data_IF_147409051082
#
_entry.id   IF_147409051082
#
_cell.length_a   1.000
_cell.length_b   1.000
_cell.length_c   1.000
_cell.angle_alpha   90.00
_cell.angle_beta   90.00
_cell.angle_gamma   90.00
#
_symmetry.space_group_name_H-M   'P 1'
#
loop_
_entity.id
_entity.type
_entity.pdbx_description
1 polymer ?
#
# COMPACT_ATOMS: atom_id res chain seq x y z
N UNK A 1 32.50 -1.98 3.00
CA UNK A 1 31.96 -1.53 1.57
C UNK A 1 30.54 -2.13 1.24
N UNK A 2 29.15 -1.37 1.22
CA UNK A 2 28.31 -2.08 0.76
C UNK A 2 28.40 -2.28 -0.70
N UNK A 3 28.03 -3.61 -0.87
CA UNK A 3 28.00 -3.88 -2.33
C UNK A 3 26.66 -4.17 -3.25
N UNK A 4 25.52 -4.07 -2.02
CA UNK A 4 24.45 -4.13 -2.41
C UNK A 4 23.50 -3.70 -1.35
N UNK A 5 22.28 -2.41 -1.89
CA UNK A 5 21.17 -2.13 -1.72
C UNK A 5 20.24 -2.14 -1.72
N UNK A 6 18.81 -2.10 -1.65
CA UNK A 6 18.08 -1.96 -1.88
C UNK A 6 16.91 -1.70 -0.92
N UNK A 7 16.04 -0.60 -0.64
CA UNK A 7 14.97 0.42 0.04
C UNK A 7 14.01 0.87 -0.68
N UNK A 8 13.30 -0.01 -0.16
CA UNK A 8 11.43 0.50 -0.42
C UNK A 8 10.53 1.22 0.55
N UNK A 9 10.56 2.45 0.08
CA UNK A 9 9.35 3.51 0.70
C UNK A 9 8.00 3.80 0.56
N UNK A 10 7.38 3.46 1.46
CA UNK A 10 5.78 3.79 0.89
C UNK A 10 5.42 4.89 1.85
N UNK A 11 5.22 6.01 1.85
CA UNK A 11 4.09 7.01 2.15
C UNK A 11 2.98 7.34 2.13
N UNK A 12 2.13 7.73 3.26
CA UNK A 12 0.09 7.72 2.75
C UNK A 12 -0.18 9.02 3.23
N UNK A 13 -0.75 10.11 2.56
CA UNK A 13 -1.48 11.22 2.41
C UNK A 13 -2.76 10.82 2.32
N UNK A 14 -3.36 11.47 3.32
CA UNK A 14 -4.95 11.93 2.97
C UNK A 14 -5.25 13.50 2.45
N UNK A 15 -5.80 13.07 1.49
CA UNK A 15 -6.78 14.31 0.36
C UNK A 15 -7.67 14.91 0.39
N UNK A 16 -8.07 14.10 1.70
CA UNK A 16 -9.87 14.45 2.37
C UNK A 16 -10.46 13.04 2.54
N UNK A 17 -11.44 12.82 2.87
CA UNK A 17 -12.25 12.05 3.59
C UNK A 17 -11.98 10.71 2.79
N UNK A 18 -11.92 10.60 1.10
CA UNK A 18 -12.48 9.74 0.23
C UNK A 18 -11.49 9.17 0.22
N UNK A 19 -9.83 9.59 0.02
CA UNK A 19 -9.12 9.68 -0.97
C UNK A 19 -7.75 9.46 -0.27
N UNK A 20 -7.10 8.29 -0.33
CA UNK A 20 -5.75 8.04 0.05
C UNK A 20 -4.89 8.30 -0.63
N UNK A 21 -4.05 8.86 -1.04
CA UNK A 21 -2.37 8.73 -1.84
C UNK A 21 -1.12 7.94 -1.10
N UNK A 22 -1.03 7.10 -2.16
CA UNK A 22 0.28 6.24 -2.18
C UNK A 22 1.21 6.70 -2.65
N UNK A 23 2.33 7.40 -2.09
CA UNK A 23 3.99 7.38 -2.72
C UNK A 23 5.04 6.50 -2.53
N UNK A 24 5.11 5.25 -3.05
CA UNK A 24 6.09 4.48 -2.98
C UNK A 24 7.16 4.79 -4.17
N UNK A 25 8.76 4.44 -3.35
CA UNK A 25 9.58 4.75 -3.83
C UNK A 25 10.47 3.45 -3.77
N UNK A 26 11.22 2.98 -4.85
CA UNK A 26 12.52 1.59 -4.87
C UNK A 26 13.37 2.02 -5.45
N UNK A 27 14.23 1.86 -4.51
CA UNK A 27 15.65 2.26 -4.95
C UNK A 27 16.59 1.44 -4.75
N UNK A 28 17.33 0.49 -5.79
CA UNK A 28 18.51 -0.05 -5.31
C UNK A 28 19.70 0.17 -6.38
N UNK A 29 20.92 -0.30 -6.29
CA UNK A 29 22.03 0.17 -6.83
C UNK A 29 21.77 -0.10 -8.89
N UNK A 30 20.41 -0.64 -9.06
CA UNK A 30 20.84 -0.74 -10.64
C UNK A 30 19.12 0.01 -11.22
N UNK A 31 18.25 0.25 -10.36
CA UNK A 31 16.73 0.48 -10.46
C UNK A 31 16.80 1.69 -9.34
N UNK A 32 15.82 3.09 -10.29
CA UNK A 32 15.35 3.65 -9.11
C UNK A 32 14.14 4.13 -9.51
N UNK A 33 12.86 3.98 -9.19
CA UNK A 33 11.44 4.61 -9.33
C UNK A 33 10.38 4.43 -8.15
N UNK A 34 10.04 5.73 -8.63
CA UNK A 34 8.65 6.15 -8.10
C UNK A 34 7.13 5.50 -8.89
N UNK A 35 6.19 5.70 -7.79
CA UNK A 35 4.88 5.80 -7.91
C UNK A 35 4.17 6.00 -7.06
N UNK A 36 3.41 6.71 -7.67
CA UNK A 36 1.94 7.59 -6.87
C UNK A 36 0.84 6.90 -7.29
N UNK A 37 -0.18 6.53 -6.12
CA UNK A 37 -1.31 6.01 -6.27
C UNK A 37 -2.37 6.42 -5.37
N UNK A 38 -3.59 6.56 -5.96
CA UNK A 38 -4.44 7.49 -5.49
C UNK A 38 -5.46 6.04 -5.03
N UNK A 39 -6.30 6.01 -4.18
CA UNK A 39 -6.95 4.76 -3.63
C UNK A 39 -8.45 5.33 -2.66
N UNK A 40 -9.26 5.05 -3.22
CA UNK A 40 -10.84 5.30 -2.21
C UNK A 40 -10.42 4.33 -0.88
N UNK A 41 -10.80 5.04 0.35
CA UNK A 41 -10.81 5.10 1.58
C UNK A 41 -11.49 3.80 1.62
N UNK A 42 -12.91 3.13 1.04
CA UNK A 42 -14.26 3.26 1.66
C UNK A 42 -14.14 1.97 1.24
N UNK A 43 -13.12 1.40 -0.24
CA UNK A 43 -13.31 0.49 -0.87
C UNK A 43 -11.90 -0.05 -1.59
N UNK A 44 -10.45 0.63 -1.15
CA UNK A 44 -9.23 0.19 -1.57
C UNK A 44 -9.25 0.08 -2.83
N UNK A 45 -10.25 0.79 -3.90
CA UNK A 45 -10.18 0.69 -4.82
C UNK A 45 -9.11 1.96 -6.04
N UNK A 46 -8.31 1.51 -6.28
CA UNK A 46 -7.18 2.32 -7.10
C UNK A 46 -8.13 3.16 -8.82
N UNK A 47 -7.98 4.75 -8.16
CA UNK A 47 -8.59 5.89 -9.01
C UNK A 47 -7.92 6.22 -10.25
N UNK A 48 -6.46 6.26 -9.92
CA UNK A 48 -5.53 7.28 -10.60
C UNK A 48 -4.05 6.94 -9.62
N UNK A 49 -3.34 6.22 -10.29
CA UNK A 49 -1.67 5.84 -10.69
C UNK A 49 -1.02 6.91 -11.72
N UNK A 50 0.37 6.95 -11.18
CA UNK A 50 1.19 7.80 -12.36
C UNK A 50 2.77 7.38 -11.48
N UNK A 51 3.49 7.01 -12.39
CA UNK A 51 4.71 6.34 -11.77
C UNK A 51 6.13 6.61 -13.02
N UNK A 52 7.14 6.81 -12.60
CA UNK A 52 8.79 7.11 -13.29
C UNK A 52 9.65 6.30 -12.81
N UNK A 53 10.49 5.96 -13.86
CA UNK A 53 11.52 5.47 -13.48
C UNK A 53 12.99 6.53 -14.08
N UNK A 54 13.51 6.57 -12.42
CA UNK A 54 14.80 7.52 -12.36
C UNK A 54 16.19 6.96 -12.99
N UNK A 55 16.21 5.53 -12.68
CA UNK A 55 17.27 4.29 -12.79
C UNK A 55 16.85 3.56 -13.79
N UNK A 56 17.00 3.32 -14.81
CA UNK A 56 16.73 2.49 -15.83
C UNK A 56 18.58 1.41 -16.52
N UNK A 57 18.11 0.40 -16.59
CA UNK A 57 19.26 -0.60 -17.58
C UNK A 57 18.72 -0.58 -19.41
N UNK A 58 17.56 -0.48 -19.76
CA UNK A 58 17.30 -0.57 -20.83
C UNK A 58 16.47 0.63 -21.39
N UNK A 59 16.03 1.04 -22.50
CA UNK A 59 15.44 2.58 -23.07
C UNK A 59 14.11 2.09 -23.32
N UNK A 60 13.44 0.65 -23.19
CA UNK A 60 12.31 -0.05 -23.27
C UNK A 60 11.63 0.37 -21.75
N UNK A 61 12.31 0.69 -20.71
CA UNK A 61 12.15 0.29 -19.35
C UNK A 61 10.97 1.80 -19.11
N UNK A 62 10.67 2.85 -19.40
CA UNK A 62 9.92 3.68 -19.07
C UNK A 62 8.73 3.66 -19.73
N UNK A 63 8.56 2.47 -21.02
CA UNK A 63 7.52 2.72 -21.35
C UNK A 63 6.55 1.57 -20.79
N UNK A 64 6.84 1.02 -19.86
CA UNK A 64 6.45 0.83 -18.49
C UNK A 64 5.19 1.16 -17.97
N UNK A 65 5.50 2.15 -18.06
CA UNK A 65 4.69 3.12 -17.18
C UNK A 65 3.27 3.59 -17.84
N UNK A 66 2.65 3.05 -18.58
CA UNK A 66 2.03 2.63 -19.90
C UNK A 66 1.28 2.03 -19.57
N UNK A 67 0.99 0.93 -18.98
CA UNK A 67 0.76 -0.27 -18.04
C UNK A 67 0.18 0.39 -17.08
N UNK A 68 0.88 0.89 -16.13
CA UNK A 68 0.14 1.48 -14.77
C UNK A 68 -1.52 1.52 -14.68
N UNK A 69 -1.99 2.09 -15.90
CA UNK A 69 -3.61 2.61 -16.19
C UNK A 69 -4.09 1.40 -15.92
N UNK A 70 -3.27 0.10 -16.39
CA UNK A 70 -4.47 -1.37 -16.46
C UNK A 70 -4.76 -1.56 -14.25
N UNK A 71 -4.23 -1.14 -13.64
CA UNK A 71 -4.55 -0.94 -11.94
C UNK A 71 -5.64 -0.50 -11.91
N UNK A 72 -6.27 1.10 -12.03
CA UNK A 72 -7.29 1.47 -12.06
C UNK A 72 -8.69 0.33 -12.29
N UNK A 73 -9.24 0.94 -11.23
CA UNK A 73 -10.51 -0.10 -10.95
C UNK A 73 -10.22 -1.36 -9.83
N UNK A 74 -8.73 -1.81 -10.16
CA UNK A 74 -8.28 -2.79 -8.67
C UNK A 74 -8.78 -2.47 -7.54
N UNK A 75 -9.56 -3.32 -6.67
CA UNK A 75 -9.51 -3.38 -5.18
C UNK A 75 -8.26 -4.14 -4.40
N UNK A 76 -7.65 -3.22 -3.84
CA UNK A 76 -6.95 -3.05 -3.01
C UNK A 76 -7.19 -4.51 -1.97
N UNK A 77 -8.72 -4.95 -1.46
CA UNK A 77 -9.41 -5.73 -0.90
C UNK A 77 -9.79 -6.86 -1.88
N UNK A 78 -9.78 -6.92 -2.82
CA UNK A 78 -10.35 -7.92 -3.60
C UNK A 78 -9.69 -9.06 -3.10
N UNK A 79 -10.12 -10.40 -3.58
CA UNK A 79 -9.17 -11.75 -3.15
C UNK A 79 -8.31 -11.95 -4.40
N UNK A 80 -6.75 -12.27 -4.12
CA UNK A 80 -6.39 -12.51 -5.64
C UNK A 80 -5.66 -10.85 -6.02
N UNK A 81 -5.88 -9.77 -5.21
CA UNK A 81 -5.88 -8.65 -5.89
C UNK A 81 -4.30 -8.14 -6.48
N UNK A 82 -3.15 -9.00 -5.64
CA UNK A 82 -1.92 -9.21 -5.69
C UNK A 82 -1.31 -10.09 -6.67
N UNK A 83 -2.35 -10.71 -7.36
CA UNK A 83 -2.11 -11.87 -8.47
C UNK A 83 -2.60 -11.03 -9.82
N UNK A 84 -3.69 -10.41 -9.53
CA UNK A 84 -3.93 -9.37 -11.12
C UNK A 84 -2.62 -8.20 -11.09
N UNK A 85 -2.01 -7.69 -9.76
CA UNK A 85 -1.24 -6.51 -9.58
C UNK A 85 -0.16 -7.32 -10.46
N UNK A 86 0.26 -8.24 -10.29
CA UNK A 86 1.57 -9.04 -11.10
C UNK A 86 1.20 -9.56 -12.60
N UNK A 87 0.33 -9.20 -12.69
CA UNK A 87 -0.20 -9.96 -14.32
C UNK A 87 -0.48 -8.67 -14.94
N UNK A 88 -1.29 -7.81 -14.54
CA UNK A 88 -1.61 -6.32 -15.81
C UNK A 88 -0.46 -5.35 -15.42
N UNK A 89 0.21 -5.18 -14.56
CA UNK A 89 1.33 -4.18 -14.21
C UNK A 89 2.61 -4.79 -14.30
N UNK A 90 2.87 -5.93 -13.74
CA UNK A 90 4.16 -6.85 -13.72
C UNK A 90 4.71 -7.34 -14.99
N UNK A 91 4.42 -8.12 -15.77
CA UNK A 91 4.29 -9.12 -16.76
C UNK A 91 4.23 -8.48 -17.82
N UNK A 92 3.04 -7.94 -18.33
CA UNK A 92 2.88 -6.96 -18.85
C UNK A 92 3.76 -5.66 -19.23
N UNK A 93 3.96 -5.15 -17.80
CA UNK A 93 4.96 -3.64 -17.62
C UNK A 93 6.12 -4.24 -17.00
N UNK A 94 6.00 -3.98 -16.11
CA UNK A 94 7.38 -3.63 -14.76
C UNK A 94 7.07 -4.61 -13.57
N UNK A 95 7.92 -5.47 -13.19
CA UNK A 95 7.82 -5.98 -11.76
C UNK A 95 8.10 -5.19 -10.95
N UNK A 96 9.15 -4.13 -10.96
CA UNK A 96 8.83 -3.18 -9.64
C UNK A 96 8.39 -2.11 -9.71
N UNK A 97 7.35 -2.14 -10.93
CA UNK A 97 6.23 -1.01 -10.32
C UNK A 97 5.18 -1.61 -9.63
N UNK A 98 5.32 -3.21 -9.77
CA UNK A 98 3.64 -4.30 -9.03
C UNK A 98 4.48 -4.45 -7.94
N UNK A 99 5.68 -4.57 -7.59
CA UNK A 99 5.80 -4.62 -6.15
C UNK A 99 5.93 -3.37 -5.49
N UNK A 100 6.55 -2.17 -6.24
CA UNK A 100 6.10 -0.85 -5.24
C UNK A 100 4.47 -0.83 -4.78
N UNK A 101 3.33 -0.85 -6.16
CA UNK A 101 2.19 -1.10 -5.94
C UNK A 101 1.97 -2.07 -4.73
N UNK A 102 1.86 -3.47 -4.78
CA UNK A 102 1.76 -4.54 -4.07
C UNK A 102 1.87 -3.73 -2.36
N UNK A 103 3.35 -3.08 -2.22
CA UNK A 103 3.17 -2.54 -0.88
C UNK A 103 2.55 -1.48 -0.60
N UNK A 104 2.03 -0.23 -1.34
CA UNK A 104 1.55 0.68 -0.84
C UNK A 104 -0.12 -0.04 -0.57
N UNK A 105 -0.23 -1.39 -1.44
CA UNK A 105 -1.79 -2.23 -1.18
C UNK A 105 -1.77 -2.78 0.22
N UNK A 106 -0.77 -3.03 0.63
CA UNK A 106 -0.43 -3.66 2.01
C UNK A 106 -0.36 -2.86 3.25
N UNK A 107 -0.27 -1.47 2.89
CA UNK A 107 -0.10 -0.40 3.81
C UNK A 107 -0.84 0.33 3.89
N UNK A 108 -2.06 -0.41 3.14
CA UNK A 108 -3.84 0.26 3.51
C UNK A 108 -4.46 0.53 4.49
N UNK A 109 -4.34 -0.50 4.99
CA UNK A 109 -5.32 -0.62 6.67
C UNK A 109 -4.17 -0.16 8.17
N UNK A 110 -3.21 -0.07 7.36
CA UNK A 110 -2.16 0.82 8.27
C UNK A 110 -2.30 2.40 8.57
N UNK A 111 -2.49 2.83 7.02
CA UNK A 111 -2.66 4.08 6.82
C UNK A 111 -4.06 4.67 7.89
N UNK A 112 -5.33 3.73 7.41
CA UNK A 112 -6.41 4.01 7.94
C UNK A 112 -5.92 3.68 9.53
N UNK A 113 -5.07 2.96 10.17
CA UNK A 113 -5.11 2.96 11.53
C UNK A 113 -4.80 3.96 12.17
N UNK A 114 -3.41 4.40 11.46
CA UNK A 114 -2.43 5.64 11.76
C UNK A 114 -3.67 6.95 11.45
N UNK A 115 -4.56 7.08 10.80
CA UNK A 115 -5.68 8.35 10.70
C UNK A 115 -6.60 8.20 12.12
N UNK A 116 -6.74 6.95 12.19
CA UNK A 116 -7.61 7.08 13.53
C UNK A 116 -7.09 6.88 14.51
N UNK A 117 -6.01 6.91 14.94
CA UNK A 117 -4.79 7.04 15.78
C UNK A 117 -4.83 8.95 15.96
N UNK A 118 -4.27 9.11 14.81
CA UNK A 118 -4.16 10.81 14.41
C UNK A 118 -5.35 11.59 14.90
N UNK A 119 -6.56 10.95 14.64
CA UNK A 119 -7.97 11.40 15.29
C UNK A 119 -8.59 11.66 16.43
N UNK A 120 -7.75 10.03 16.85
CA UNK A 120 -8.06 9.82 18.67
C UNK A 120 -7.25 10.91 19.61
N UNK A 121 -5.91 11.04 18.99
CA UNK A 121 -4.83 11.60 19.60
C UNK A 121 -5.44 13.38 19.89
N UNK A 122 -5.79 13.77 18.29
CA UNK A 122 -6.36 15.28 18.66
C UNK A 122 -7.75 15.40 19.90
N UNK A 123 -8.46 14.46 20.63
CA UNK A 123 -9.43 14.47 20.89
C UNK A 123 -9.05 14.41 22.64
N UNK A 124 -8.18 13.29 22.72
CA UNK A 124 -7.64 12.92 24.07
C UNK A 124 -5.95 12.20 23.64
N UNK A 125 -4.94 13.29 23.67
CA UNK A 125 -3.22 13.02 23.51
C UNK A 125 -2.89 11.56 24.15
N UNK A 126 -2.93 11.86 25.44
CA UNK A 126 -2.96 10.51 26.41
C UNK A 126 -3.69 9.24 25.78
N UNK A 127 -4.31 9.15 24.62
CA UNK A 127 -5.22 7.77 24.31
C UNK A 127 -3.66 6.82 24.07
N UNK A 128 -3.85 5.28 24.16
CA UNK A 128 -3.11 4.70 23.78
C UNK A 128 -3.54 4.17 22.42
N UNK A 129 -2.58 3.69 21.36
CA UNK A 129 -2.41 3.82 20.01
C UNK A 129 -2.78 2.89 19.68
N UNK A 130 -2.39 1.42 20.56
CA UNK A 130 -1.86 0.34 20.81
C UNK A 130 -4.11 -0.09 21.11
N UNK A 131 -4.97 0.88 21.65
CA UNK A 131 -6.15 0.38 22.02
C UNK A 131 -7.15 0.68 20.97
N UNK A 132 -6.50 1.93 20.03
CA UNK A 132 -7.21 2.79 18.75
C UNK A 132 -7.31 1.60 17.83
N UNK A 133 -5.88 1.15 17.71
CA UNK A 133 -6.05 -0.02 16.08
C UNK A 133 -6.66 -1.47 16.60
N UNK A 134 -6.44 -2.06 18.27
CA UNK A 134 -7.44 -2.86 18.12
C UNK A 134 -9.07 -2.64 18.29
N UNK A 135 -9.54 -1.07 18.65
CA UNK A 135 -11.04 -1.12 18.52
C UNK A 135 -11.33 -0.73 16.64
N UNK A 136 -10.35 -0.04 16.10
CA UNK A 136 -10.08 -0.13 14.63
C UNK A 136 -10.95 -1.39 13.66
N UNK A 137 -9.87 -2.39 14.28
CA UNK A 137 -9.52 -3.97 13.77
C UNK A 137 -11.40 -4.44 13.92
N UNK A 138 -11.81 -4.07 14.86
CA UNK A 138 -13.24 -5.21 15.50
C UNK A 138 -13.92 -4.47 14.76
N UNK A 139 -13.84 -3.01 14.03
CA UNK A 139 -15.08 -2.45 13.19
C UNK A 139 -14.67 -2.84 11.80
N UNK A 140 -13.94 -3.01 11.78
CA UNK A 140 -13.36 -3.14 10.37
C UNK A 140 -13.24 -4.92 9.75
N UNK A 141 -14.22 -5.77 9.36
CA UNK A 141 -13.70 -6.54 9.48
C UNK A 141 -12.97 -7.27 8.36
N UNK A 142 -13.40 -6.37 7.05
CA UNK A 142 -11.99 -6.84 5.85
C UNK A 142 -10.77 -6.45 6.11
N UNK A 143 -10.58 -5.99 7.31
CA UNK A 143 -9.44 -5.82 7.85
C UNK A 143 -8.84 -6.84 8.82
N UNK A 144 -9.65 -7.47 8.83
CA UNK A 144 -9.48 -8.53 10.20
C UNK A 144 -8.72 -10.10 9.60
N UNK A 145 -7.61 -10.41 10.27
CA UNK A 145 -6.40 -11.36 9.77
C UNK A 145 -5.92 -11.13 8.53
N UNK A 146 -5.98 -10.30 8.01
CA UNK A 146 -5.04 -9.56 7.06
C UNK A 146 -3.77 -8.26 7.52
N UNK A 147 -4.09 -7.80 9.12
CA UNK A 147 -3.68 -6.75 9.79
C UNK A 147 -2.61 -7.72 10.70
N UNK A 148 -1.64 -7.29 11.00
CA UNK A 148 -0.85 -7.69 11.80
C UNK A 148 -1.04 -7.52 13.43
N UNK A 149 -1.73 -6.60 13.36
CA UNK A 149 -1.86 -6.31 14.88
C UNK A 149 -3.51 -6.97 15.26
N UNK A 150 -3.91 -8.32 14.48
CA UNK A 150 -4.68 -9.45 14.99
C UNK A 150 -4.17 -10.96 14.11
N UNK A 151 -4.01 -11.68 14.41
CA UNK A 151 -3.41 -13.13 13.53
C UNK A 151 -4.50 -13.80 13.39
N UNK A 152 -4.92 -14.32 12.01
CA UNK A 152 -6.12 -15.68 11.96
C UNK A 152 -6.71 -16.00 13.64
N UNK A 153 -6.29 -16.15 14.16
CA UNK A 153 -6.43 -17.10 15.14
C UNK A 153 -6.49 -16.18 16.57
N UNK A 154 -7.49 -15.16 16.95
CA UNK A 154 -7.87 -15.42 18.47
C UNK A 154 -9.68 -15.63 18.18
N UNK A 155 -9.60 -17.01 18.91
CA UNK A 155 -10.44 -17.96 19.07
C UNK A 155 -10.16 -18.45 20.67
N UNK A 156 -11.57 -18.15 21.84
CA UNK A 156 -11.59 -17.95 22.68
C UNK A 156 -10.56 -19.44 23.44
N UNK A 157 -9.71 -19.41 23.27
CA UNK A 157 -8.76 -20.24 24.00
C UNK A 157 -7.40 -20.12 23.67
N UNK A 158 -6.79 -19.74 24.96
CA UNK A 158 -5.10 -19.75 24.93
C UNK A 158 -5.19 -20.02 26.46
N UNK A 159 -4.87 -21.81 26.08
CA UNK A 159 -4.47 -22.39 27.91
C UNK A 159 -2.96 -22.19 27.31
#
# INVERSE_FOLDING_TARGET
MITFSRTMLVGGEFLGEKTLRFHGILEDNIYAMELQVEVGVDNGRILRIQGEMKRYTTPICPRAAEFLQKAVGISLREENWISKVNREVGQKGCQHFAEILIECGRCLDFAMIARAIAGARKENPSVSSQEVARSWVRNHPEAQGVCLSRPLTEGPHAD
#
